data_IF_069564023681
#
_entry.id   IF_069564023681
#
_cell.length_a   1.000
_cell.length_b   1.000
_cell.length_c   1.000
_cell.angle_alpha   90.00
_cell.angle_beta   90.00
_cell.angle_gamma   90.00
#
_symmetry.space_group_name_H-M   'P 1'
#
loop_
_entity.id
_entity.type
_entity.pdbx_description
1 polymer ?
#
# COMPACT_ATOMS: atom_id res chain seq x y z
N UNK A 1 5.64 -7.27 -13.14
CA UNK A 1 5.63 -6.11 -13.21
C UNK A 1 6.60 -6.61 -11.57
N UNK A 2 7.75 -5.85 -11.78
CA UNK A 2 8.84 -5.72 -10.34
C UNK A 2 8.42 -4.20 -10.05
N UNK A 3 8.23 -3.90 -8.50
CA UNK A 3 8.96 -2.33 -8.27
C UNK A 3 9.19 -2.33 -7.08
N UNK A 4 9.91 -1.46 -6.55
CA UNK A 4 10.62 -1.13 -4.71
C UNK A 4 10.44 0.17 -4.72
N UNK A 5 9.96 0.66 -3.31
CA UNK A 5 9.55 1.45 -2.57
C UNK A 5 9.09 2.73 -3.80
N UNK A 6 9.07 4.16 -3.68
CA UNK A 6 8.33 4.60 -4.19
C UNK A 6 7.81 4.33 -5.61
N UNK A 7 8.36 3.32 -6.47
CA UNK A 7 7.64 2.78 -7.61
C UNK A 7 6.72 1.60 -7.33
N UNK A 8 7.06 1.09 -6.33
CA UNK A 8 5.69 0.49 -5.16
C UNK A 8 4.41 0.92 -5.17
N UNK A 9 4.64 2.40 -4.08
CA UNK A 9 3.49 3.33 -3.87
C UNK A 9 3.09 3.56 -4.79
N UNK A 10 3.59 4.28 -6.16
CA UNK A 10 3.06 4.74 -7.25
C UNK A 10 2.17 3.43 -8.04
N UNK A 11 2.25 2.22 -8.13
CA UNK A 11 1.13 1.25 -8.68
C UNK A 11 -0.46 1.29 -7.92
N UNK A 12 -0.37 2.19 -6.95
CA UNK A 12 -1.52 1.99 -5.86
C UNK A 12 -2.39 2.82 -7.57
N UNK A 13 -3.48 3.51 -6.49
CA UNK A 13 -4.84 4.29 -6.77
C UNK A 13 -4.30 6.08 -6.62
N UNK A 14 -3.21 6.10 -5.36
CA UNK A 14 -2.87 6.94 -4.87
C UNK A 14 -1.53 6.70 -4.43
N UNK A 15 -0.51 8.13 -4.35
CA UNK A 15 0.76 7.85 -3.69
C UNK A 15 1.20 9.28 -3.32
N UNK A 16 1.93 9.17 -2.70
CA UNK A 16 2.38 10.33 -1.66
C UNK A 16 3.23 11.52 -2.45
N UNK A 17 3.22 12.39 -2.35
CA UNK A 17 3.74 14.02 -3.27
C UNK A 17 4.65 14.44 -1.98
N UNK A 18 6.18 14.46 -2.27
CA UNK A 18 7.33 15.10 -1.66
C UNK A 18 7.02 16.54 -1.65
N UNK A 19 5.89 17.44 -2.86
CA UNK A 19 5.92 18.16 -2.84
C UNK A 19 4.86 19.33 -2.23
N UNK A 20 3.77 18.24 -2.43
CA UNK A 20 2.39 19.11 -1.67
C UNK A 20 2.23 18.66 -0.09
N UNK A 21 3.36 17.52 0.24
CA UNK A 21 3.27 16.68 1.37
C UNK A 21 1.33 16.01 1.80
N UNK A 22 1.05 16.15 0.78
CA UNK A 22 -0.65 15.31 0.25
C UNK A 22 -0.35 14.24 -0.52
N UNK A 23 -1.25 13.29 -1.21
CA UNK A 23 -1.83 12.55 -2.24
C UNK A 23 -1.54 12.78 -3.62
N UNK A 24 -1.22 12.18 -4.47
CA UNK A 24 -1.55 12.33 -5.56
C UNK A 24 -2.20 11.03 -6.62
N UNK A 25 -2.44 11.77 -7.66
CA UNK A 25 -2.72 10.06 -8.92
C UNK A 25 -1.43 8.76 -8.37
N UNK A 26 -1.89 7.84 -8.52
CA UNK A 26 -0.81 6.78 -8.66
C UNK A 26 -1.05 6.27 -10.22
N UNK A 27 -0.79 5.37 -10.62
CA UNK A 27 -1.07 4.73 -11.79
C UNK A 27 -2.19 3.24 -11.78
N UNK A 28 -1.98 3.41 -10.74
CA UNK A 28 -3.29 2.81 -10.70
C UNK A 28 -3.65 1.34 -11.41
N UNK A 29 -2.33 0.27 -10.95
CA UNK A 29 -2.11 -1.07 -11.12
C UNK A 29 -2.65 -2.08 -10.47
N UNK A 30 -3.21 -1.07 -9.28
CA UNK A 30 -3.70 -2.19 -8.08
C UNK A 30 -4.60 -1.58 -8.04
N UNK A 31 -6.21 -2.20 -8.55
CA UNK A 31 -7.29 -1.32 -8.47
C UNK A 31 -7.83 -1.31 -7.09
N UNK A 32 -8.51 0.24 -6.72
CA UNK A 32 -9.51 0.75 -5.44
C UNK A 32 -8.14 0.23 -4.59
N UNK A 33 -6.51 0.23 -4.71
CA UNK A 33 -5.51 -0.14 -3.32
C UNK A 33 -4.58 0.60 -3.67
N UNK A 34 -3.60 0.92 -2.23
CA UNK A 34 -2.44 1.81 -1.87
C UNK A 34 -1.92 1.11 -1.67
N UNK A 35 -0.06 1.41 -1.28
CA UNK A 35 0.88 0.90 -1.04
C UNK A 35 1.60 1.68 -0.25
N UNK A 36 2.05 1.64 1.34
CA UNK A 36 2.87 2.52 1.90
C UNK A 36 4.13 1.30 2.28
N UNK A 37 4.85 1.92 1.29
CA UNK A 37 6.60 0.96 1.49
C UNK A 37 7.71 1.42 2.90
N UNK A 38 8.45 0.88 3.40
CA UNK A 38 8.62 1.03 4.29
C UNK A 38 8.34 1.51 5.65
N UNK A 39 7.52 0.77 5.84
CA UNK A 39 6.15 0.54 6.91
C UNK A 39 6.58 0.16 7.86
N UNK A 40 6.12 1.02 9.03
CA UNK A 40 6.28 0.60 10.13
C UNK A 40 4.98 0.52 11.07
N UNK A 41 4.27 -0.49 11.35
CA UNK A 41 3.14 -0.93 12.31
C UNK A 41 2.95 0.02 13.35
N UNK A 42 3.91 0.42 13.99
CA UNK A 42 3.39 1.13 15.35
C UNK A 42 3.67 2.86 14.69
N UNK A 43 3.77 3.12 13.31
CA UNK A 43 3.55 4.38 12.95
C UNK A 43 2.84 4.42 11.18
N UNK A 44 1.69 3.90 11.62
CA UNK A 44 0.14 3.50 10.54
C UNK A 44 -0.42 4.87 9.54
N UNK A 45 0.15 5.66 9.99
CA UNK A 45 -0.55 7.26 9.99
C UNK A 45 -0.70 7.18 8.21
N UNK A 46 0.71 7.08 7.48
CA UNK A 46 1.00 7.60 6.04
C UNK A 46 -0.11 6.50 5.51
N UNK A 47 0.19 5.25 5.70
CA UNK A 47 -1.16 4.28 4.95
C UNK A 47 -2.33 4.71 4.65
N UNK A 48 -2.87 5.00 6.21
CA UNK A 48 -4.10 5.67 6.45
C UNK A 48 -4.86 7.08 5.74
N UNK A 49 -3.61 8.03 5.48
CA UNK A 49 -3.69 9.10 4.40
C UNK A 49 -3.81 8.98 3.43
N UNK A 50 -3.29 7.37 2.79
CA UNK A 50 -3.34 6.95 1.52
C UNK A 50 -4.93 6.54 1.41
N UNK A 51 -5.39 5.86 2.08
CA UNK A 51 -7.04 5.34 2.50
C UNK A 51 -7.92 6.17 2.16
N UNK A 52 -7.89 7.31 2.74
CA UNK A 52 -8.68 8.40 2.66
C UNK A 52 -8.29 9.28 0.88
N UNK A 53 -7.88 8.60 0.31
CA UNK A 53 -7.90 8.80 -1.40
C UNK A 53 -9.55 7.96 -2.05
N UNK A 54 -9.98 9.33 -2.49
CA UNK A 54 -11.63 8.67 -3.43
C UNK A 54 -11.02 7.47 -4.13
N UNK A 55 -12.23 6.49 -4.02
CA UNK A 55 -11.94 5.14 -4.52
C UNK A 55 -10.90 4.08 -3.77
N UNK A 56 -10.21 4.25 -2.43
CA UNK A 56 -9.48 3.39 -2.06
C UNK A 56 -10.29 2.54 -1.10
N UNK A 57 -10.49 1.63 -1.43
CA UNK A 57 -11.06 0.91 -0.40
C UNK A 57 -9.64 -0.29 0.72
N UNK A 58 -8.09 -0.44 0.08
CA UNK A 58 -8.05 -1.64 0.69
C UNK A 58 -6.17 -0.63 0.69
N UNK A 59 -5.21 -0.99 1.79
CA UNK A 59 -3.92 -0.57 1.67
C UNK A 59 -3.23 -1.49 2.23
N UNK A 60 -1.98 -1.93 1.83
CA UNK A 60 -1.02 -2.55 2.20
C UNK A 60 0.46 -1.99 2.36
N UNK A 61 0.59 -2.28 3.70
CA UNK A 61 2.15 -1.80 4.68
C UNK A 61 2.85 -2.67 4.29
N UNK A 62 4.59 -2.22 3.57
CA UNK A 62 5.25 -2.99 3.33
C UNK A 62 6.24 -2.63 4.23
N UNK A 63 6.68 -3.20 5.34
CA UNK A 63 7.69 -3.27 6.34
C UNK A 63 9.26 -3.04 4.94
N UNK A 64 10.48 -2.86 5.80
CA UNK A 64 11.62 -2.99 4.81
C UNK A 64 12.26 -4.64 4.74
N UNK A 65 12.15 -4.92 3.59
CA UNK A 65 12.62 -6.41 3.21
C UNK A 65 11.47 -7.51 3.42
N UNK A 66 10.17 -6.84 3.02
CA UNK A 66 8.76 -7.44 2.66
C UNK A 66 9.05 -7.13 1.64
N UNK A 67 8.04 -8.21 0.99
CA UNK A 67 7.55 -7.89 -0.49
C UNK A 67 5.81 -8.72 -0.94
N UNK A 68 5.12 -8.37 -1.41
CA UNK A 68 3.67 -8.52 -2.17
C UNK A 68 4.08 -9.02 -3.21
N UNK A 69 3.55 -10.53 -3.76
CA UNK A 69 3.90 -11.17 -5.38
C UNK A 69 2.36 -11.41 -5.39
N UNK A 70 1.92 -10.81 -6.32
CA UNK A 70 0.28 -11.05 -7.69
C UNK A 70 0.90 -11.86 -8.82
N UNK A 71 -0.09 -13.29 -8.19
CA UNK A 71 -0.29 -13.81 -9.27
C UNK A 71 -1.20 -13.61 -10.56
N UNK A 72 -1.13 -13.87 -11.84
CA UNK A 72 -1.92 -13.92 -12.82
C UNK A 72 -3.58 -14.13 -12.42
N UNK A 73 -3.99 -15.45 -11.59
CA UNK A 73 -4.91 -15.65 -11.00
C UNK A 73 -5.31 -15.36 -9.79
N UNK A 74 -4.90 -14.16 -9.67
CA UNK A 74 -5.33 -13.38 -7.90
C UNK A 74 -4.59 -14.08 -6.96
N UNK A 75 -3.44 -14.45 -7.48
CA UNK A 75 -2.97 -15.35 -6.08
C UNK A 75 -1.93 -14.42 -5.52
N UNK A 76 -1.58 -14.34 -4.31
CA UNK A 76 -0.87 -13.50 -3.62
C UNK A 76 -0.49 -13.85 -2.54
N UNK A 77 0.93 -13.75 -2.82
CA UNK A 77 2.16 -14.68 -1.54
C UNK A 77 2.91 -13.36 -1.06
N UNK A 78 3.48 -13.67 0.40
CA UNK A 78 4.09 -12.91 0.84
C UNK A 78 5.33 -13.00 1.32
N UNK A 79 6.77 -11.93 0.61
CA UNK A 79 7.89 -12.69 1.87
C UNK A 79 7.94 -11.45 2.58
N UNK A 80 8.47 -12.43 3.95
CA UNK A 80 8.64 -11.51 4.83
C UNK A 80 6.57 -11.49 5.57
N UNK A 81 6.67 -10.38 6.16
CA UNK A 81 5.44 -9.80 6.96
C UNK A 81 5.17 -8.30 6.41
N UNK A 82 3.77 -8.85 5.75
CA UNK A 82 3.29 -7.35 5.57
C UNK A 82 1.28 -7.29 6.46
N UNK A 83 1.23 -5.93 5.96
CA UNK A 83 0.19 -5.85 7.03
C UNK A 83 -0.93 -5.15 5.98
N UNK A 84 -2.18 -5.50 6.17
CA UNK A 84 -3.59 -4.90 4.89
C UNK A 84 -4.41 -4.00 5.73
N UNK A 85 -5.03 -3.40 5.63
CA UNK A 85 -6.10 -2.49 5.77
C UNK A 85 -7.18 -2.09 5.24
N UNK A 86 -8.14 -1.97 5.34
CA UNK A 86 -9.56 -2.30 4.57
C UNK A 86 -10.24 -1.31 4.64
N UNK A 87 -9.98 -0.93 5.83
CA UNK A 87 -10.71 0.26 6.76
C UNK A 87 -10.18 1.58 7.23
N UNK A 88 -9.95 2.68 6.92
CA UNK A 88 -8.95 3.53 7.07
C UNK A 88 -9.19 4.06 8.92
N UNK A 89 -10.02 3.81 9.47
CA UNK A 89 -9.93 3.52 10.84
C UNK A 89 -9.79 2.26 11.55
N UNK A 90 -10.02 1.25 10.58
CA UNK A 90 -9.87 -0.18 10.94
C UNK A 90 -8.10 -0.78 11.59
N UNK A 91 -8.51 -2.33 12.01
CA UNK A 91 -7.13 -2.42 12.44
C UNK A 91 -6.01 -3.13 11.51
N UNK A 92 -4.83 -3.01 11.72
CA UNK A 92 -3.88 -3.82 10.58
C UNK A 92 -3.81 -5.35 10.74
N UNK A 93 -4.31 -5.56 9.72
CA UNK A 93 -4.23 -7.05 9.94
C UNK A 93 -2.94 -7.49 9.31
N UNK A 94 -2.29 -8.66 10.31
CA UNK A 94 -1.16 -9.39 9.08
C UNK A 94 -2.15 -10.01 7.69
N UNK A 95 -0.78 -9.69 6.95
CA UNK A 95 -1.51 -10.27 5.44
C UNK A 95 -0.14 -11.62 5.65
N UNK A 96 -1.08 -12.73 5.22
CA UNK A 96 -0.62 -14.08 5.27
C UNK A 96 -0.71 -15.21 3.91
#
# INVERSE_FOLDING_TARGET
>A
MIAIAAAAQALGLAARSLMTRGSVDGLGWLPNGVVEPNFDPAFDRRLRELMDWPGVEWGIGLPAGSAVLLGPEGEVETIGMSFVLTDAEGDLEPLT
#
